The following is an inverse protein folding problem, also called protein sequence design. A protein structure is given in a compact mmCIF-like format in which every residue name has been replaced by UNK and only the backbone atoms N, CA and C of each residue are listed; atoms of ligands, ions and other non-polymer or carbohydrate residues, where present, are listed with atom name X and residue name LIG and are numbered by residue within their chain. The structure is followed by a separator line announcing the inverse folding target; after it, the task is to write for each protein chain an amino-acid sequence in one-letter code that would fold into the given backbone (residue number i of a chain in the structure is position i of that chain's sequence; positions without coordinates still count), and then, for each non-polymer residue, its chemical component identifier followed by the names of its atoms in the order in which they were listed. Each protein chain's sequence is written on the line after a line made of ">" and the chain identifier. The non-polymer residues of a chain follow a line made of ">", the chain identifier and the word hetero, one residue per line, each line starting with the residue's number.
data_IF_364917722763
#
_entry.id   IF_364917722763
#
_cell.length_a   1.000
_cell.length_b   1.000
_cell.length_c   1.000
_cell.angle_alpha   90.00
_cell.angle_beta   90.00
_cell.angle_gamma   90.00
#
_symmetry.space_group_name_H-M   'P 1'
#
loop_
_entity.id
_entity.type
_entity.pdbx_description
1 polymer ?
#
# COMPACT_ATOMS: atom_id res chain seq x y z
N UNK A 1 7.32 -25.38 10.16
CA UNK A 1 6.59 -24.76 8.53
C UNK A 1 7.74 -25.16 7.66
N UNK A 2 7.74 -25.46 6.45
CA UNK A 2 8.69 -24.93 5.49
C UNK A 2 8.44 -23.63 4.96
N UNK A 3 9.68 -23.14 5.31
CA UNK A 3 9.93 -21.56 4.52
C UNK A 3 10.04 -21.78 3.05
N UNK A 4 9.45 -20.85 2.41
CA UNK A 4 9.73 -20.03 0.61
C UNK A 4 11.20 -20.18 0.92
N UNK A 5 11.97 -21.07 -0.67
CA UNK A 5 13.12 -21.44 -0.65
C UNK A 5 12.99 -20.51 -2.13
N UNK A 6 12.32 -20.25 -2.82
CA UNK A 6 12.33 -19.45 -3.82
C UNK A 6 11.29 -18.42 -3.99
N UNK A 7 12.14 -17.13 -3.82
CA UNK A 7 10.56 -15.85 -4.24
C UNK A 7 10.52 -15.03 -5.08
N UNK A 8 10.06 -14.75 -5.71
CA UNK A 8 9.42 -14.13 -7.09
C UNK A 8 8.72 -12.64 -6.22
N UNK A 9 9.34 -11.32 -7.00
CA UNK A 9 8.61 -10.06 -6.88
C UNK A 9 8.49 -9.22 -8.01
N UNK A 10 7.20 -8.93 -8.12
CA UNK A 10 6.77 -8.33 -9.32
C UNK A 10 6.59 -6.99 -9.25
N UNK A 11 7.65 -6.29 -9.79
CA UNK A 11 7.80 -4.68 -9.26
C UNK A 11 8.97 -4.08 -8.24
N UNK A 12 9.80 -3.87 -9.16
CA UNK A 12 11.28 -3.48 -7.90
C UNK A 12 11.48 -1.91 -7.77
N UNK A 13 10.15 -1.63 -7.27
CA UNK A 13 9.82 -0.25 -6.97
C UNK A 13 9.99 0.29 -5.35
N UNK A 14 9.62 1.34 -4.73
CA UNK A 14 9.99 1.30 -3.66
C UNK A 14 9.24 -0.07 -2.81
N UNK A 15 8.40 -0.51 -2.87
CA UNK A 15 8.09 -1.16 -1.97
C UNK A 15 8.10 -2.59 -2.23
N UNK A 16 8.72 -3.46 -3.51
CA UNK A 16 9.40 -4.52 -3.78
C UNK A 16 10.57 -4.57 -3.68
N UNK A 17 11.34 -3.79 -4.16
CA UNK A 17 12.65 -3.26 -3.82
C UNK A 17 13.42 -3.10 -2.42
N UNK A 18 12.03 -2.48 -1.78
CA UNK A 18 12.41 -2.46 -0.05
C UNK A 18 12.16 -3.88 0.48
N UNK A 19 11.21 -4.69 -0.12
CA UNK A 19 11.00 -6.31 0.49
C UNK A 19 12.18 -7.26 0.18
N UNK A 20 12.11 -6.89 -1.15
CA UNK A 20 14.37 -7.97 -1.54
C UNK A 20 15.25 -7.58 -1.08
N UNK A 21 15.44 -5.79 -0.44
CA UNK A 21 16.51 -5.76 0.19
C UNK A 21 16.16 -5.95 1.86
N UNK A 22 15.14 -6.12 2.78
CA UNK A 22 14.78 -6.38 4.30
C UNK A 22 15.44 -8.18 3.96
N UNK A 23 14.73 -8.97 3.08
CA UNK A 23 14.60 -10.38 2.80
C UNK A 23 15.90 -10.89 3.06
N UNK A 24 16.73 -10.34 2.16
CA UNK A 24 18.50 -10.29 1.93
C UNK A 24 19.21 -10.28 3.04
N UNK A 25 18.86 -9.27 3.78
CA UNK A 25 19.02 -9.49 5.14
C UNK A 25 18.89 -10.27 6.71
N UNK A 26 17.55 -10.21 6.59
CA UNK A 26 17.33 -11.37 7.60
C UNK A 26 17.42 -12.73 6.93
N UNK A 27 17.57 -13.39 5.56
CA UNK A 27 17.23 -14.53 4.64
C UNK A 27 18.47 -14.66 3.86
N UNK A 28 19.72 -14.57 4.35
CA UNK A 28 20.60 -14.58 3.01
C UNK A 28 20.70 -15.85 1.22
N UNK A 29 20.39 -16.82 2.39
CA UNK A 29 19.96 -18.04 1.62
C UNK A 29 18.78 -18.08 0.70
N UNK A 30 17.81 -16.89 0.97
CA UNK A 30 16.54 -17.01 0.18
C UNK A 30 16.97 -16.50 -0.92
N UNK A 31 16.34 -17.21 -2.48
CA UNK A 31 16.98 -17.13 -3.59
C UNK A 31 15.56 -16.20 -3.75
N UNK A 32 16.25 -15.17 -4.46
CA UNK A 32 15.06 -14.23 -5.02
C UNK A 32 15.26 -13.50 -6.13
N UNK A 33 13.93 -13.86 -7.25
CA UNK A 33 13.62 -13.74 -8.60
C UNK A 33 12.95 -11.87 -8.88
N UNK A 34 13.30 -11.16 -9.44
CA UNK A 34 12.94 -9.72 -9.42
C UNK A 34 12.59 -9.79 -10.63
N UNK A 35 11.12 -9.46 -10.85
CA UNK A 35 10.62 -9.46 -12.46
C UNK A 35 10.04 -7.84 -12.61
N UNK A 36 10.22 -6.93 -13.55
CA UNK A 36 9.93 -5.37 -14.12
C UNK A 36 9.84 -5.39 -15.32
N UNK A 37 9.35 -4.28 -15.35
CA UNK A 37 9.47 -4.00 -17.01
C UNK A 37 10.54 -2.65 -17.41
N UNK A 38 10.95 -2.68 -16.43
CA UNK A 38 12.44 -1.32 -16.31
C UNK A 38 13.51 -2.30 -15.99
N UNK A 39 14.41 -2.15 -16.83
CA UNK A 39 15.31 -3.03 -17.11
C UNK A 39 16.67 -2.25 -16.23
N UNK A 40 16.42 -0.86 -15.48
CA UNK A 40 17.46 -0.13 -15.02
C UNK A 40 17.28 -0.36 -13.48
N UNK A 41 15.63 -0.89 -13.32
CA UNK A 41 15.12 -1.54 -11.57
C UNK A 41 15.91 -2.89 -11.28
N UNK A 42 15.98 -3.15 -12.39
CA UNK A 42 16.49 -4.84 -12.89
C UNK A 42 18.07 -4.74 -12.27
N UNK A 43 18.90 -3.76 -13.19
CA UNK A 43 19.98 -3.84 -12.70
C UNK A 43 20.95 -3.29 -11.45
N UNK A 44 19.82 -2.28 -11.17
CA UNK A 44 20.20 -1.35 -9.55
C UNK A 44 20.00 -2.34 -8.76
N UNK A 45 19.09 -3.18 -8.89
CA UNK A 45 18.17 -4.09 -7.54
C UNK A 45 19.37 -5.42 -7.49
N UNK A 46 20.22 -5.73 -8.89
CA UNK A 46 20.95 -6.92 -8.71
C UNK A 46 22.48 -6.77 -8.38
N UNK A 47 22.76 -5.21 -9.03
CA UNK A 47 23.89 -4.59 -8.04
C UNK A 47 23.84 -4.08 -6.80
N UNK A 48 22.94 -4.09 -6.37
CA UNK A 48 22.55 -3.66 -4.51
C UNK A 48 22.61 -5.27 -4.01
N UNK A 49 22.47 -6.17 -4.82
CA UNK A 49 22.80 -7.89 -4.17
C UNK A 49 21.01 -7.98 -3.76
N UNK A 50 20.11 -7.16 -4.02
CA UNK A 50 18.80 -7.66 -3.64
C UNK A 50 18.18 -8.54 -4.04
N UNK A 51 18.77 -9.19 -5.38
CA UNK A 51 17.57 -10.23 -6.18
C UNK A 51 19.18 -11.07 -6.73
N UNK A 52 18.81 -12.38 -6.82
CA UNK A 52 20.15 -13.21 -7.89
C UNK A 52 19.60 -13.04 -9.13
N UNK A 53 18.32 -13.12 -9.87
CA UNK A 53 18.15 -13.26 -11.30
C UNK A 53 17.19 -11.78 -11.09
N UNK A 54 17.17 -11.37 -12.39
CA UNK A 54 16.18 -10.23 -12.97
C UNK A 54 15.78 -10.75 -14.22
N UNK A 55 14.52 -10.75 -14.52
CA UNK A 55 13.98 -10.55 -15.42
C UNK A 55 12.60 -9.64 -15.92
N UNK A 56 12.28 -9.82 -16.94
CA UNK A 56 11.20 -9.34 -17.98
C UNK A 56 9.74 -9.77 -17.25
N UNK A 57 8.45 -9.41 -17.61
CA UNK A 57 7.46 -10.06 -16.86
C UNK A 57 6.86 -11.54 -17.84
N UNK A 58 7.39 -11.22 -19.26
CA UNK A 58 6.88 -12.40 -20.31
C UNK A 58 7.95 -13.17 -20.14
N UNK A 59 8.93 -13.29 -19.98
CA UNK A 59 10.05 -14.22 -19.78
C UNK A 59 10.39 -14.99 -18.38
N UNK A 60 9.95 -14.16 -17.16
CA UNK A 60 10.50 -15.11 -15.92
C UNK A 60 9.72 -16.12 -15.70
N UNK A 61 10.60 -17.10 -14.66
CA UNK A 61 10.89 -18.64 -14.58
C UNK A 61 9.59 -18.40 -13.62
N UNK A 62 8.97 -18.32 -13.50
CA UNK A 62 7.61 -18.31 -12.17
C UNK A 62 6.96 -19.65 -11.54
N UNK A 63 7.42 -20.52 -12.31
CA UNK A 63 7.00 -21.76 -11.82
C UNK A 63 8.08 -22.61 -11.16
N UNK A 64 8.92 -21.99 -10.88
CA UNK A 64 10.31 -22.40 -9.61
C UNK A 64 9.77 -21.67 -8.21
N UNK A 65 9.15 -20.70 -8.56
CA UNK A 65 8.53 -19.55 -7.47
C UNK A 65 8.08 -20.53 -6.36
N UNK A 66 8.33 -20.57 -5.24
CA UNK A 66 7.02 -20.91 -3.92
C UNK A 66 6.30 -19.98 -3.86
N UNK A 67 6.35 -18.69 -3.42
CA UNK A 67 5.64 -17.25 -3.46
C UNK A 67 5.95 -16.32 -4.23
N UNK A 68 5.35 -15.92 -4.97
CA UNK A 68 5.28 -14.79 -5.83
C UNK A 68 4.20 -13.62 -5.15
N UNK A 69 5.30 -12.63 -5.06
CA UNK A 69 4.77 -11.15 -4.41
C UNK A 69 4.24 -9.98 -5.86
N UNK A 70 3.24 -9.67 -5.87
CA UNK A 70 2.75 -8.05 -6.67
C UNK A 70 2.92 -7.14 -5.86
N UNK A 71 3.86 -6.61 -6.56
CA UNK A 71 4.29 -4.95 -5.79
C UNK A 71 4.38 -3.45 -6.99
N UNK A 72 3.65 -4.38 -7.97
CA UNK A 72 3.19 -3.21 -8.87
C UNK A 72 1.98 -2.13 -8.46
N UNK A 73 2.04 -0.79 -9.43
CA UNK A 73 1.08 -0.01 -8.75
C UNK A 73 -0.59 -0.89 -8.94
N UNK A 74 -1.82 -0.47 -8.57
CA UNK A 74 -2.83 -0.84 -8.19
C UNK A 74 -3.25 -1.36 -9.79
N UNK A 75 -3.29 -0.78 -10.69
CA UNK A 75 -4.14 -1.00 -11.84
C UNK A 75 -3.68 -2.56 -12.73
N UNK A 76 -2.17 -2.47 -12.59
CA UNK A 76 -1.08 -3.61 -13.24
C UNK A 76 -1.39 -4.36 -12.60
N UNK A 77 -0.89 -4.10 -10.92
CA UNK A 77 -1.24 -5.39 -10.20
C UNK A 77 -2.73 -5.95 -10.61
N UNK A 78 -4.03 -5.40 -10.51
CA UNK A 78 -4.77 -6.40 -10.29
C UNK A 78 -5.11 -6.90 -11.81
N UNK A 79 -4.69 -6.75 -12.49
CA UNK A 79 -4.56 -7.13 -14.16
C UNK A 79 -3.56 -8.07 -14.18
N UNK A 80 -2.46 -8.37 -13.72
CA UNK A 80 -1.07 -9.41 -13.96
C UNK A 80 -1.63 -10.37 -13.24
N UNK A 81 -2.54 -10.50 -11.80
CA UNK A 81 -2.82 -11.44 -10.74
C UNK A 81 -3.19 -12.76 -12.06
N UNK A 82 -4.56 -12.99 -12.85
CA UNK A 82 -4.55 -14.41 -13.11
C UNK A 82 -3.18 -14.72 -14.20
N UNK A 83 -2.71 -14.11 -15.21
CA UNK A 83 -1.61 -14.19 -16.19
C UNK A 83 -0.49 -14.40 -15.00
N UNK A 84 0.02 -14.19 -14.05
CA UNK A 84 0.80 -14.61 -13.47
C UNK A 84 0.59 -16.07 -12.65
N UNK A 85 -0.74 -16.07 -12.06
CA UNK A 85 -1.08 -16.96 -11.44
C UNK A 85 -1.21 -18.35 -12.36
N UNK A 86 -0.96 -18.52 -13.82
CA UNK A 86 -0.74 -19.26 -14.59
C UNK A 86 0.16 -20.01 -15.14
N UNK A 87 1.06 -18.81 -14.68
CA UNK A 87 2.60 -19.15 -15.24
C UNK A 87 3.57 -20.11 -13.70
N UNK A 88 2.14 -20.27 -12.80
CA UNK A 88 3.19 -20.45 -11.37
C UNK A 88 2.80 -21.71 -11.20
N UNK A 89 3.85 -22.55 -10.72
CA UNK A 89 3.36 -24.20 -9.95
C UNK A 89 2.04 -24.61 -9.42
N UNK A 90 1.42 -25.27 -9.15
CA UNK A 90 -0.17 -25.38 -8.62
C UNK A 90 0.19 -25.49 -7.12
N UNK A 91 -0.50 -25.29 -6.18
CA UNK A 91 -0.45 -24.98 -5.07
C UNK A 91 0.81 -23.97 -4.56
N UNK A 92 1.57 -23.36 -5.58
CA UNK A 92 2.26 -22.28 -4.59
C UNK A 92 1.27 -20.86 -4.55
N UNK A 93 2.09 -20.10 -3.85
CA UNK A 93 1.26 -18.94 -3.25
C UNK A 93 1.56 -17.60 -3.88
N UNK A 94 0.90 -16.75 -4.09
CA UNK A 94 0.40 -15.80 -4.66
C UNK A 94 -0.22 -14.73 -3.59
N UNK A 95 0.81 -13.74 -3.86
CA UNK A 95 0.46 -12.26 -2.75
C UNK A 95 0.67 -10.97 -3.35
N UNK A 96 -0.14 -10.41 -2.89
CA UNK A 96 0.39 -8.71 -2.99
C UNK A 96 0.68 -7.76 -2.05
N UNK A 97 0.71 -6.50 -2.45
CA UNK A 97 1.07 -4.79 -1.35
C UNK A 97 0.12 -3.84 -1.77
N UNK A 98 -0.93 -4.57 -2.50
CA UNK A 98 -2.01 -3.22 -3.01
C UNK A 98 -2.75 -2.49 -1.74
N UNK A 99 -3.25 -1.07 -1.81
CA UNK A 99 -3.69 -0.52 -0.60
C UNK A 99 -5.10 -0.42 -0.40
N UNK A 100 -5.69 -1.56 -1.64
CA UNK A 100 -7.19 -1.85 -1.48
C UNK A 100 -7.32 -3.51 -1.49
N UNK A 101 -8.12 -4.21 -0.82
CA UNK A 101 -7.89 -5.79 -0.85
C UNK A 101 -9.26 -6.17 -1.54
N UNK A 102 -10.38 -5.62 -1.64
CA UNK A 102 -11.63 -6.39 -1.66
C UNK A 102 -11.69 -6.36 -3.30
N UNK A 103 -11.35 -5.73 -4.14
CA UNK A 103 -11.41 -5.84 -5.36
C UNK A 103 -9.90 -7.10 -5.64
N UNK A 104 -9.09 -6.52 -5.36
CA UNK A 104 -7.92 -7.67 -5.35
C UNK A 104 -8.13 -8.81 -4.96
N UNK A 105 -8.37 -9.60 -3.69
CA UNK A 105 -8.72 -10.41 -3.11
C UNK A 105 -9.53 -11.27 -4.18
N UNK A 106 -10.79 -10.81 -4.30
CA UNK A 106 -11.82 -10.84 -5.64
C UNK A 106 -11.52 -11.74 -6.76
N UNK A 107 -10.44 -10.88 -7.10
CA UNK A 107 -9.48 -11.14 -8.27
C UNK A 107 -8.37 -12.19 -8.55
N UNK A 108 -8.33 -12.39 -7.01
CA UNK A 108 -7.29 -13.64 -6.68
C UNK A 108 -8.33 -14.75 -6.64
N UNK A 109 -9.47 -14.68 -6.30
CA UNK A 109 -10.21 -15.75 -5.84
C UNK A 109 -10.57 -16.30 -7.60
N UNK A 110 -10.31 -15.62 -7.86
CA UNK A 110 -11.12 -16.38 -10.04
C UNK A 110 -9.99 -17.69 -10.49
N UNK A 111 -8.97 -18.21 -9.98
CA UNK A 111 -8.20 -19.09 -10.09
C UNK A 111 -8.13 -20.07 -8.62
N UNK A 112 -7.29 -21.20 -9.48
CA UNK A 112 -8.09 -22.01 -8.40
C UNK A 112 -6.35 -22.57 -8.29
N UNK A 113 -5.59 -22.39 -9.21
CA UNK A 113 -4.20 -22.97 -9.73
C UNK A 113 -3.48 -22.74 -8.42
N UNK A 114 -3.21 -21.53 -7.96
CA UNK A 114 -2.81 -21.04 -6.66
C UNK A 114 -3.21 -20.79 -5.83
N UNK A 115 -2.80 -20.28 -5.03
CA UNK A 115 -3.42 -20.19 -3.28
C UNK A 115 -2.95 -18.64 -3.01
N UNK A 116 -3.96 -17.66 -3.47
CA UNK A 116 -3.49 -16.14 -3.02
C UNK A 116 -4.78 -15.58 -1.62
N UNK A 117 -3.27 -15.01 -1.25
CA UNK A 117 -3.42 -14.49 0.18
C UNK A 117 -2.71 -12.86 -0.06
N UNK A 118 -3.77 -11.95 0.15
CA UNK A 118 -4.02 -10.49 -0.04
C UNK A 118 -3.06 -10.19 0.99
N UNK A 119 -2.15 -8.56 1.04
CA UNK A 119 -1.44 -8.08 2.31
C UNK A 119 -1.07 -6.80 1.52
N UNK A 120 -0.97 -5.74 2.86
CA UNK A 120 -0.90 -4.62 2.63
C UNK A 120 -0.07 -4.09 3.67
N UNK A 121 1.37 -3.89 3.79
CA UNK A 121 2.10 -3.22 4.42
C UNK A 121 1.78 -1.52 4.69
N UNK A 122 1.44 -1.16 5.78
CA UNK A 122 1.24 0.36 6.47
C UNK A 122 2.29 1.13 6.21
N UNK A 123 3.40 1.13 4.94
CA UNK A 123 4.33 1.39 4.94
C UNK A 123 4.49 2.04 3.36
N UNK A 124 5.25 3.11 3.15
CA UNK A 124 5.27 4.10 1.92
C UNK A 124 5.58 5.19 1.99
N UNK A 125 6.44 6.34 1.25
CA UNK A 125 6.97 7.13 1.17
C UNK A 125 6.30 7.66 -0.42
N UNK A 126 6.22 9.17 -0.11
CA UNK A 126 6.69 9.88 -1.85
C UNK A 126 7.14 9.55 -2.78
N UNK A 127 8.49 8.89 -2.24
CA UNK A 127 9.29 8.47 -3.55
C UNK A 127 9.03 7.21 -4.20
N UNK A 128 9.73 7.11 -5.21
CA UNK A 128 9.55 6.03 -6.04
C UNK A 128 10.38 5.59 -6.65
N UNK A 129 10.48 4.25 -7.51
CA UNK A 129 11.74 3.60 -8.41
C UNK A 129 12.25 2.83 -7.07
N UNK A 130 13.65 2.19 -7.87
CA UNK A 130 14.31 0.95 -7.09
C UNK A 130 15.43 1.93 -5.93
N UNK A 131 15.72 3.10 -6.74
CA UNK A 131 16.39 3.67 -5.86
C UNK A 131 16.19 4.73 -4.41
N UNK A 132 14.80 4.51 -4.76
CA UNK A 132 14.02 4.52 -3.17
C UNK A 132 13.60 3.94 -2.14
N UNK A 133 14.43 2.58 -2.68
CA UNK A 133 14.33 1.06 -1.99
C UNK A 133 15.15 1.07 -0.27
N UNK A 134 14.60 1.06 0.10
CA UNK A 134 14.73 0.82 1.81
C UNK A 134 14.52 -0.47 2.73
N UNK A 135 15.72 -1.11 2.92
CA UNK A 135 15.44 -2.74 3.51
C UNK A 135 15.36 -2.37 5.17
N UNK A 136 14.83 -1.03 5.59
CA UNK A 136 14.32 -0.72 7.02
C UNK A 136 12.70 -0.18 6.81
N UNK A 137 12.16 -0.53 5.15
CA UNK A 137 11.15 0.35 5.30
C UNK A 137 9.87 -0.11 6.07
N UNK A 138 9.66 -1.77 6.35
CA UNK A 138 8.81 -2.10 6.71
C UNK A 138 9.25 -2.22 8.39
N UNK A 139 10.34 -2.01 9.32
CA UNK A 139 10.49 -1.82 10.64
C UNK A 139 9.50 -1.36 11.18
N UNK A 140 8.64 -1.62 12.14
CA UNK A 140 7.66 -1.55 12.51
C UNK A 140 6.94 -1.21 12.25
N UNK A 141 6.85 -1.80 11.13
CA UNK A 141 4.93 -2.11 10.28
C UNK A 141 4.14 -2.59 10.83
N UNK A 142 2.89 -2.50 10.96
CA UNK A 142 1.42 -3.14 10.79
C UNK A 142 1.46 -3.37 9.63
N UNK A 143 1.29 -4.83 9.03
CA UNK A 143 0.87 -5.62 7.96
C UNK A 143 -0.38 -6.07 7.95
N UNK A 144 -1.34 -5.14 7.30
CA UNK A 144 -2.99 -6.19 6.91
C UNK A 144 -2.91 -7.57 6.23
N UNK A 145 -3.37 -8.87 6.30
CA UNK A 145 -3.04 -10.14 5.84
C UNK A 145 -4.86 -10.31 5.66
N UNK A 146 -4.95 -10.37 4.46
CA UNK A 146 -6.10 -10.71 3.91
C UNK A 146 -6.67 -12.25 3.66
N UNK A 147 -7.00 -13.39 4.40
CA UNK A 147 -6.80 -14.52 4.28
C UNK A 147 -7.53 -14.84 2.88
N UNK A 148 -7.10 -16.19 2.18
CA UNK A 148 -7.42 -16.65 1.17
C UNK A 148 -9.05 -17.57 0.69
N UNK A 149 -9.45 -17.25 -0.18
CA UNK A 149 -10.54 -18.35 -0.49
C UNK A 149 -9.61 -19.73 -0.45
N UNK A 150 -10.01 -21.10 -0.52
CA UNK A 150 -9.64 -22.35 -0.79
C UNK A 150 -9.40 -23.37 0.19
N UNK A 151 -9.17 -24.31 -0.07
CA UNK A 151 -9.51 -25.93 0.93
C UNK A 151 -8.70 -25.47 2.53
N UNK A 152 -9.04 -25.45 3.23
CA UNK A 152 -8.66 -24.89 4.61
C UNK A 152 -7.37 -25.30 5.06
N UNK A 153 -6.72 -26.35 4.94
CA UNK A 153 -5.01 -26.77 5.42
C UNK A 153 -4.25 -25.88 4.32
N UNK A 154 -4.16 -25.86 3.01
CA UNK A 154 -3.24 -24.96 1.82
C UNK A 154 -3.98 -23.62 2.46
N UNK A 155 -5.30 -22.68 2.99
CA UNK A 155 -5.28 -21.80 3.04
C UNK A 155 -3.88 -21.15 4.31
N UNK A 156 -4.19 -22.17 5.26
CA UNK A 156 -3.38 -21.85 6.83
C UNK A 156 -2.03 -21.67 6.64
N UNK A 157 -1.81 -22.69 5.44
CA UNK A 157 0.13 -22.34 5.22
C UNK A 157 0.10 -21.28 4.10
N UNK A 158 -0.45 -20.78 3.27
CA UNK A 158 -0.34 -20.00 2.74
C UNK A 158 -0.17 -18.69 3.21
N UNK A 159 -1.23 -18.29 4.31
CA UNK A 159 -1.28 -17.21 5.88
C UNK A 159 -0.16 -17.35 6.39
N UNK A 160 0.54 -18.65 6.77
CA UNK A 160 1.31 -18.40 7.71
C UNK A 160 2.67 -18.05 6.86
N UNK A 161 2.86 -18.27 5.62
CA UNK A 161 4.08 -18.42 4.89
C UNK A 161 4.38 -16.74 4.54
N UNK A 162 3.19 -15.81 4.09
CA UNK A 162 2.98 -14.54 3.84
C UNK A 162 3.14 -13.78 5.10
N UNK A 163 2.19 -14.26 6.18
CA UNK A 163 2.81 -13.30 7.21
C UNK A 163 4.12 -14.00 7.82
N UNK A 164 4.75 -15.25 8.28
CA UNK A 164 6.60 -15.16 8.22
C UNK A 164 7.22 -13.97 6.81
N UNK A 165 6.89 -13.79 5.80
CA UNK A 165 7.64 -12.95 4.86
C UNK A 165 7.78 -12.04 5.47
N UNK A 166 6.02 -11.16 6.08
CA UNK A 166 6.12 -10.04 6.36
C UNK A 166 7.21 -9.74 7.59
N UNK A 167 7.15 -10.89 8.56
CA UNK A 167 7.59 -10.57 10.01
C UNK A 167 9.45 -10.74 9.56
N UNK A 168 10.01 -11.17 8.71
CA UNK A 168 11.32 -11.34 8.39
C UNK A 168 11.41 -10.21 7.73
N UNK A 169 10.18 -9.93 6.98
CA UNK A 169 10.89 -7.90 6.18
C UNK A 169 10.93 -7.04 7.39
N UNK A 170 10.53 -7.37 9.08
CA UNK A 170 10.71 -6.85 9.63
C UNK A 170 9.38 -5.80 9.99
N UNK A 171 8.15 -6.01 9.98
CA UNK A 171 7.04 -5.71 10.13
C UNK A 171 6.70 -6.27 11.97
N UNK A 172 6.34 -5.50 12.36
CA UNK A 172 6.32 -5.72 14.15
C UNK A 172 4.55 -6.17 14.04
N UNK A 173 3.33 -5.82 13.46
CA UNK A 173 2.51 -6.48 13.90
C UNK A 173 1.81 -6.87 12.64
N UNK A 174 0.80 -7.97 12.64
CA UNK A 174 0.19 -8.58 11.58
C UNK A 174 -1.11 -8.47 11.90
N UNK A 175 -1.84 -7.88 10.71
CA UNK A 175 -3.58 -8.37 11.36
C UNK A 175 -4.20 -8.91 9.98
N UNK A 176 -4.49 -9.85 10.92
CA UNK A 176 -6.08 -10.43 9.72
C UNK A 176 -6.94 -9.81 9.97
N UNK A 177 -7.50 -9.42 8.89
CA UNK A 177 -8.31 -9.21 8.40
C UNK A 177 -9.81 -9.07 7.41
N UNK A 178 -10.56 -9.26 7.09
CA UNK A 178 -11.53 -9.34 6.03
C UNK A 178 -11.39 -8.47 4.94
N UNK A 179 -11.16 -8.61 3.67
CA UNK A 179 -10.93 -7.80 2.21
C UNK A 179 -11.94 -6.31 2.59
N UNK A 180 -13.17 -6.73 2.46
CA UNK A 180 -14.22 -5.73 2.91
C UNK A 180 -14.01 -4.83 4.48
N UNK A 181 -13.43 -5.35 4.96
CA UNK A 181 -13.29 -4.56 6.87
C UNK A 181 -12.28 -3.73 6.37
N UNK A 182 -10.71 -4.25 6.30
CA UNK A 182 -9.88 -3.47 5.79
C UNK A 182 -10.17 -2.29 4.81
N UNK A 183 -10.80 -2.57 3.60
CA UNK A 183 -11.24 -1.79 2.70
C UNK A 183 -11.99 -0.24 3.11
N UNK A 184 -12.76 -0.53 4.12
CA UNK A 184 -13.66 0.42 5.08
C UNK A 184 -12.82 0.98 6.04
N UNK A 185 -12.14 0.65 6.61
CA UNK A 185 -10.97 1.07 7.74
C UNK A 185 -10.23 1.15 7.14
N UNK A 186 -9.42 1.44 5.76
CA UNK A 186 -8.20 2.02 5.11
C UNK A 186 -8.92 2.94 4.14
N UNK A 187 -10.12 3.27 3.89
CA UNK A 187 -11.20 4.57 3.17
C UNK A 187 -10.86 5.68 4.25
N UNK A 188 -10.84 5.53 5.94
CA UNK A 188 -10.61 6.86 6.46
C UNK A 188 -9.23 6.77 7.22
N UNK A 189 -8.04 5.71 7.17
CA UNK A 189 -7.29 5.80 7.83
C UNK A 189 -5.92 6.17 6.57
N UNK A 190 -6.39 6.25 5.24
CA UNK A 190 -5.39 6.54 4.02
C UNK A 190 -5.92 6.87 3.34
N UNK A 191 -7.12 6.95 2.74
CA UNK A 191 -7.35 6.96 1.10
C UNK A 191 -8.25 8.78 1.32
N UNK A 192 -9.03 8.96 2.29
CA UNK A 192 -9.89 10.19 2.46
C UNK A 192 -8.87 11.19 2.83
N UNK A 193 -8.01 10.93 3.69
CA UNK A 193 -7.06 11.58 4.30
C UNK A 193 -6.07 12.56 2.64
N UNK A 194 -5.79 11.50 1.61
CA UNK A 194 -4.94 11.52 0.79
C UNK A 194 -6.21 12.07 -0.61
N UNK A 195 -6.84 12.19 -0.57
CA UNK A 195 -7.81 13.09 -1.69
C UNK A 195 -8.19 14.31 -1.07
N UNK A 196 -8.35 14.47 0.37
CA UNK A 196 -8.75 15.82 0.90
C UNK A 196 -7.24 16.50 0.62
N UNK A 197 -5.94 16.09 0.89
CA UNK A 197 -5.13 16.60 1.01
C UNK A 197 -4.83 17.19 -0.75
N UNK A 198 -5.12 16.12 -1.80
CA UNK A 198 -5.05 16.39 -2.87
C UNK A 198 -6.07 17.76 -3.55
N UNK A 199 -7.31 17.68 -2.70
CA UNK A 199 -7.97 18.75 -2.88
C UNK A 199 -7.63 19.76 -2.48
N UNK A 200 -6.74 20.45 -1.04
CA UNK A 200 -5.72 21.25 -0.98
C UNK A 200 -5.11 21.88 -1.81
N UNK A 201 -4.36 20.92 -2.54
CA UNK A 201 -3.64 21.18 -3.29
C UNK A 201 -4.16 22.13 -4.47
N UNK A 202 -5.41 21.08 -5.28
CA UNK A 202 -6.08 21.59 -6.70
C UNK A 202 -6.60 23.04 -6.03
N UNK A 203 -6.88 23.09 -4.65
CA UNK A 203 -7.78 24.67 -4.43
C UNK A 203 -6.83 25.63 -4.61
N UNK A 204 -5.85 25.47 -4.14
CA UNK A 204 -4.41 26.81 -4.11
C UNK A 204 -4.03 26.62 -5.98
N UNK A 205 -4.19 25.48 -6.55
CA UNK A 205 -4.01 25.81 -8.07
C UNK A 205 -4.88 26.66 -9.22
N UNK A 206 -6.12 26.43 -8.15
CA UNK A 206 -7.35 27.62 -8.96
C UNK A 206 -7.29 28.91 -8.44
N UNK A 207 -6.19 29.74 -7.53
CA UNK A 207 -6.60 31.22 -7.17
C UNK A 207 -5.04 31.71 -8.02
N UNK A 208 -4.76 31.30 -9.03
CA UNK A 208 -3.29 31.63 -9.69
C UNK A 208 -3.10 33.14 -9.25
N UNK A 209 -3.79 34.10 -8.86
CA UNK A 209 -3.08 35.76 -8.66
C UNK A 209 -2.58 35.17 -7.21
N UNK A 210 -3.39 34.82 -6.29
CA UNK A 210 -2.80 34.34 -4.70
C UNK A 210 -1.58 33.34 -4.58
N UNK A 211 -1.74 32.36 -5.26
CA UNK A 211 -0.84 30.77 -5.47
C UNK A 211 0.83 31.57 -5.44
N UNK A 212 1.21 31.90 -5.45
CA UNK A 212 2.79 32.61 -5.28
C UNK A 212 2.84 33.11 -3.74
N UNK A 213 1.96 34.43 -3.37
CA UNK A 213 1.68 34.47 -1.77
C UNK A 213 1.41 33.43 -0.60
N UNK A 214 0.81 32.50 -1.42
CA UNK A 214 0.39 31.73 -0.63
C UNK A 214 1.60 30.35 -0.64
N UNK A 215 2.12 30.20 -1.19
CA UNK A 215 3.19 29.45 -1.40
C UNK A 215 4.47 29.97 -0.42
N UNK A 216 4.55 31.19 0.02
CA UNK A 216 5.79 31.72 0.67
C UNK A 216 4.90 32.13 1.93
N UNK A 217 3.42 31.95 2.19
CA UNK A 217 3.12 31.88 3.49
C UNK A 217 2.73 30.91 4.40
N UNK A 218 3.16 29.65 3.16
CA UNK A 218 3.23 28.01 3.78
C UNK A 218 3.92 27.50 4.93
N UNK A 219 3.27 27.48 6.02
CA UNK A 219 3.88 26.39 6.82
C UNK A 219 3.55 25.44 7.11
N UNK A 220 3.84 24.87 8.46
CA UNK A 220 3.63 23.42 8.65
C UNK A 220 2.69 22.62 8.46
N UNK A 221 1.56 23.32 8.46
CA UNK A 221 -0.10 23.37 8.40
C UNK A 221 -0.08 22.91 7.09
N UNK A 222 0.26 23.65 6.33
CA UNK A 222 0.16 23.24 4.87
C UNK A 222 1.07 22.17 3.95
N UNK A 223 1.85 21.91 4.67
CA UNK A 223 3.20 20.79 4.77
C UNK A 223 2.93 20.00 5.17
N UNK A 224 2.33 19.66 6.20
CA UNK A 224 2.01 18.28 6.70
C UNK A 224 0.55 17.59 6.23
N UNK A 225 -0.54 18.59 5.77
CA UNK A 225 -1.20 18.04 5.10
C UNK A 225 -1.29 18.03 4.23
N UNK A 226 -1.04 18.43 2.68
CA UNK A 226 -0.62 18.62 1.51
C UNK A 226 0.68 17.53 1.43
N UNK A 227 1.26 17.21 2.30
CA UNK A 227 2.56 15.67 1.88
C UNK A 227 1.87 14.47 1.66
N UNK A 228 0.62 14.17 2.28
CA UNK A 228 -0.15 13.16 1.14
C UNK A 228 -0.33 13.09 0.13
N UNK A 229 -0.90 13.96 -0.69
CA UNK A 229 -0.54 14.24 -2.07
C UNK A 229 0.10 13.90 -2.67
N UNK A 230 1.44 14.00 -2.52
CA UNK A 230 2.90 13.46 -3.23
C UNK A 230 2.37 12.13 -3.32
N UNK A 231 2.18 11.34 -3.12
CA UNK A 231 2.38 9.98 -2.75
C UNK A 231 0.92 9.54 -4.26
N UNK A 232 1.35 9.55 -5.32
CA UNK A 232 0.63 9.04 -6.53
C UNK A 232 0.20 7.84 -6.72
N UNK A 233 0.75 7.02 -5.19
CA UNK A 233 0.60 5.23 -5.51
C UNK A 233 -1.33 4.96 -4.98
N UNK A 234 -1.62 5.91 -3.43
CA UNK A 234 -2.35 5.97 -2.90
C UNK A 234 -3.84 6.24 -3.98
N UNK A 235 -3.94 7.21 -4.67
CA UNK A 235 -4.97 7.39 -5.89
C UNK A 235 -5.03 6.41 -6.63
N UNK A 236 -4.59 4.87 -6.97
CA UNK A 236 -5.03 4.01 -7.96
C UNK A 236 -5.41 2.91 -6.99
N UNK A 237 -4.82 3.01 -5.32
CA UNK A 237 -5.72 2.08 -4.65
C UNK A 237 -6.93 2.28 -4.62
N UNK A 238 -7.21 4.08 -4.00
CA UNK A 238 -8.61 4.48 -3.50
C UNK A 238 -9.28 4.08 -4.73
N UNK A 239 -8.94 4.19 -5.70
CA UNK A 239 -9.84 4.44 -7.08
C UNK A 239 -10.30 2.27 -7.19
N UNK A 240 -9.72 1.59 -6.15
CA UNK A 240 -10.01 0.37 -6.36
C UNK A 240 -10.98 0.22 -5.56
N UNK A 241 -11.05 1.03 -4.36
CA UNK A 241 -12.11 0.96 -3.32
C UNK A 241 -13.43 1.69 -3.01
N UNK A 242 -14.39 0.55 -3.28
CA UNK A 242 -15.72 1.38 -3.23
C UNK A 242 -16.40 1.56 -2.14
N UNK A 243 -15.95 1.34 -1.37
CA UNK A 243 -16.18 2.69 0.01
C UNK A 243 -15.57 4.21 -0.33
N UNK A 244 -14.44 4.31 -0.94
CA UNK A 244 -14.19 5.90 -0.84
C UNK A 244 -15.25 6.97 -1.71
N UNK A 245 -16.02 6.70 -2.45
CA UNK A 245 -16.59 7.72 -3.39
C UNK A 245 -17.68 8.26 -2.06
N UNK A 246 -18.13 7.38 -1.39
CA UNK A 246 -19.52 7.71 -0.22
C UNK A 246 -18.89 8.73 0.59
N UNK A 247 -17.30 7.80 1.17
CA UNK A 247 -16.90 8.81 2.02
C UNK A 247 -16.30 10.15 1.50
N UNK A 248 -16.03 10.37 0.38
CA UNK A 248 -15.65 11.37 -0.20
C UNK A 248 -16.49 12.60 -0.31
N UNK A 249 -18.16 12.96 -0.98
CA UNK A 249 -19.54 12.72 -0.61
C UNK A 249 -19.77 13.36 0.47
N UNK A 250 -19.45 12.23 1.49
CA UNK A 250 -20.23 12.74 3.13
C UNK A 250 -18.89 14.03 3.64
N UNK A 251 -17.84 13.60 3.26
CA UNK A 251 -16.71 14.97 3.44
C UNK A 251 -17.07 16.11 3.03
N UNK A 252 -17.18 15.90 1.93
CA UNK A 252 -17.92 17.55 0.86
C UNK A 252 -19.05 18.15 1.30
N UNK A 253 -19.92 17.30 2.26
CA UNK A 253 -21.30 17.76 2.36
C UNK A 253 -21.16 18.07 4.11
N UNK A 254 -19.87 17.89 4.73
CA UNK A 254 -19.54 18.17 6.42
C UNK A 254 -18.59 19.40 5.86
N UNK A 255 -18.23 19.63 4.59
CA UNK A 255 -17.14 21.00 4.64
C UNK A 255 -18.34 21.75 4.11
N UNK A 256 -18.90 21.69 3.23
CA UNK A 256 -20.34 22.88 2.77
C UNK A 256 -20.98 23.11 3.93
N UNK A 257 -21.46 22.13 4.64
CA UNK A 257 -21.84 22.85 6.30
C UNK A 257 -21.00 23.25 6.98
N UNK A 258 -20.21 23.35 7.22
CA UNK A 258 -19.05 23.74 8.24
C UNK A 258 -18.89 25.51 7.45
N UNK A 259 -18.33 25.33 5.99
CA UNK A 259 -19.07 26.85 5.75
C UNK A 259 -19.49 27.84 5.81
N UNK A 260 -21.25 27.04 5.85
CA UNK A 260 -22.52 27.85 6.37
C UNK A 260 -22.67 28.18 7.76
N UNK A 261 -22.09 27.18 8.87
CA UNK A 261 -21.84 27.30 10.17
C UNK A 261 -21.17 28.45 10.48
N UNK A 262 -19.79 28.87 10.05
CA UNK A 262 -19.13 29.50 9.92
C UNK A 262 -19.20 31.28 9.63
N UNK A 263 -20.27 31.26 9.25
CA UNK A 263 -20.92 32.60 8.74
C UNK A 263 -22.26 32.85 10.14
N UNK A 264 -22.99 31.45 9.86
CA UNK A 264 -24.29 32.18 10.23
C UNK A 264 -24.35 31.85 12.04
N UNK A 265 -23.12 30.74 12.90
CA UNK A 265 -22.84 30.47 14.06
C UNK A 265 -21.66 30.36 13.93
N UNK A 266 -21.23 31.38 14.44
CA UNK A 266 -19.40 31.83 14.66
C UNK A 266 -18.64 30.48 15.65
N UNK A 267 -19.59 31.21 16.95
CA UNK A 267 -18.74 30.73 17.87
C UNK A 267 -19.67 29.25 18.36
N UNK A 268 -20.30 28.92 18.02
CA UNK A 268 -20.58 27.50 18.06
C UNK A 268 -19.38 26.58 17.32
N UNK A 269 -19.54 27.05 16.27
CA UNK A 269 -18.28 26.45 14.74
C UNK A 269 -16.75 26.31 15.44
N UNK A 270 -16.66 27.37 16.51
CA UNK A 270 -15.67 26.92 17.05
C UNK A 270 -14.79 26.51 18.09
N UNK A 271 -16.49 26.42 19.02
CA UNK A 271 -16.58 25.33 19.95
C UNK A 271 -16.92 24.32 19.63
N UNK A 272 -17.26 23.83 18.70
CA UNK A 272 -17.33 22.62 17.47
C UNK A 272 -15.67 22.31 16.94
N UNK A 273 -14.68 22.92 16.78
CA UNK A 273 -13.42 22.50 16.34
C UNK A 273 -12.59 22.25 17.14
N UNK A 274 -12.77 23.00 18.16
CA UNK A 274 -12.28 22.69 19.69
C UNK A 274 -12.60 21.79 20.12
N UNK A 275 -13.61 20.96 19.93
CA UNK A 275 -14.06 19.90 20.94
C UNK A 275 -13.27 18.51 19.64
N UNK A 276 -13.27 18.89 18.39
CA UNK A 276 -12.53 18.27 17.48
C UNK A 276 -11.10 18.02 17.71
N UNK A 277 -10.57 18.92 17.55
CA UNK A 277 -8.96 19.20 17.99
C UNK A 277 -8.59 18.27 19.93
N UNK A 278 -9.58 18.35 20.70
CA UNK A 278 -9.43 17.29 21.75
C UNK A 278 -9.53 15.64 21.81
N UNK A 279 -10.76 16.06 20.50
CA UNK A 279 -10.83 14.16 20.34
C UNK A 279 -9.60 14.14 19.60
N UNK A 280 -8.89 14.41 18.69
CA UNK A 280 -7.39 13.98 18.33
C UNK A 280 -6.56 14.03 18.94
N UNK A 281 -6.70 15.02 19.83
CA UNK A 281 -5.34 14.77 21.04
C UNK A 281 -5.79 13.74 21.81
N UNK A 282 -6.90 12.84 22.03
CA UNK A 282 -7.18 11.87 22.74
C UNK A 282 -6.56 10.53 21.59
N UNK A 283 -6.47 10.77 20.47
CA UNK A 283 -6.24 9.20 19.33
C UNK A 283 -5.12 8.65 19.65
N UNK A 284 -5.40 7.51 19.83
CA UNK A 284 -3.97 6.24 19.81
C UNK A 284 -3.38 6.34 18.57
N UNK A 285 -2.79 7.23 18.18
CA UNK A 285 -2.02 6.53 16.62
C UNK A 285 -0.59 6.12 16.70
N UNK A 286 -0.17 5.22 15.67
CA UNK A 286 0.86 4.60 16.05
C UNK A 286 2.11 5.73 16.01
N UNK A 287 3.32 6.08 16.30
CA UNK A 287 4.32 6.44 16.06
C UNK A 287 4.57 6.87 14.73
N UNK A 288 4.49 8.18 14.17
CA UNK A 288 5.41 8.61 13.05
C UNK A 288 6.66 8.35 12.36
N UNK A 289 6.72 7.77 11.93
CA UNK A 289 8.16 7.03 11.23
C UNK A 289 8.90 7.93 10.47
N UNK A 290 9.94 7.80 11.40
CA UNK A 290 10.98 9.18 10.71
C UNK A 290 12.09 8.43 9.71
#
# INVERSE_FOLDING_TARGET
>A
MARSQFLGIIGLGLVGGSLALALRRSRPSLRILGVDVDAGALREAQSAGAIDAGAAPGSAPLADCDLVVLAQPAGPLLESILPTSQRMRSGAVLSDVCGSKEAVCARGSQQARVVFVGAHPMAGTEFRGFSAANPALFAGATVAVCPAVGAQGERERAVALVKDLWLEAGAAKILEVGPAEHDGAVTFASHLPYLAAAMVVESLSKVRDLAPLAAELAAGGFRDTTRLAGDGTVGGAAALNRHVPAAARDLADRLRALADELVERPDETLDRLSRLADARRKMRLPPVRK
#
